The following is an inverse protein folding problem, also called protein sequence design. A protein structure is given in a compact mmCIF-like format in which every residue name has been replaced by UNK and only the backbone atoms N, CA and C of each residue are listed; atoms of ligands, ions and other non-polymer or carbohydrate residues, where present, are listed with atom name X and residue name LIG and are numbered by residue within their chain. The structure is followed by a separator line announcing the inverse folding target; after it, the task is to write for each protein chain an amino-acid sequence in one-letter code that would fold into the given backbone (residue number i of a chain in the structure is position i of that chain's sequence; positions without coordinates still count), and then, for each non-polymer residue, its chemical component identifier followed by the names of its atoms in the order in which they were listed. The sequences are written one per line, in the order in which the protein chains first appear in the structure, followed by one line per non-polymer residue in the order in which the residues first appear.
data_IF_309752109196
#
_entry.id   IF_309752109196
#
_cell.length_a   1.000
_cell.length_b   1.000
_cell.length_c   1.000
_cell.angle_alpha   90.00
_cell.angle_beta   90.00
_cell.angle_gamma   90.00
#
_symmetry.space_group_name_H-M   'P 1'
#
loop_
_entity.id
_entity.type
_entity.pdbx_description
1 polymer ?
#
# COMPACT_ATOMS: atom_id res chain seq x y z
N UNK A 1 -16.22 3.99 11.59
CA UNK A 1 -15.46 2.46 11.58
C UNK A 1 -14.47 3.07 11.21
N UNK A 2 -13.52 2.28 12.21
CA UNK A 2 -11.72 2.28 11.29
C UNK A 2 -11.40 1.23 10.41
N UNK A 3 -10.90 2.38 9.37
CA UNK A 3 -9.61 1.49 8.19
C UNK A 3 -8.97 1.04 8.22
N UNK A 4 -8.28 -0.07 7.41
CA UNK A 4 -7.19 -0.61 7.78
C UNK A 4 -7.00 -0.73 6.44
N UNK A 5 -5.62 -0.55 6.13
CA UNK A 5 -4.86 -1.08 4.88
C UNK A 5 -4.08 -1.99 4.96
N UNK A 6 -3.89 -3.38 4.61
CA UNK A 6 -3.27 -4.40 4.80
C UNK A 6 -1.81 -4.13 4.04
N UNK A 7 -0.96 -3.98 3.89
CA UNK A 7 0.26 -3.94 2.75
C UNK A 7 0.73 -5.34 2.52
N UNK A 8 1.02 -5.72 1.37
CA UNK A 8 1.56 -6.73 0.42
C UNK A 8 2.04 -8.17 1.49
N UNK A 9 2.67 -7.62 2.50
CA UNK A 9 3.66 -8.50 3.28
C UNK A 9 2.37 -9.32 4.16
N UNK A 10 1.37 -8.51 4.50
CA UNK A 10 0.31 -9.28 4.75
C UNK A 10 -0.24 -10.58 3.85
N UNK A 11 -0.75 -10.56 2.66
CA UNK A 11 -0.97 -11.51 1.54
C UNK A 11 -0.31 -12.64 1.98
N UNK A 12 1.12 -12.20 1.55
CA UNK A 12 1.79 -13.50 1.68
C UNK A 12 2.21 -14.10 3.02
N UNK A 13 2.15 -13.42 3.95
CA UNK A 13 1.65 -14.13 5.39
C UNK A 13 0.42 -14.91 5.35
N UNK A 14 -0.30 -14.62 4.57
CA UNK A 14 -2.01 -15.77 4.77
C UNK A 14 -1.46 -16.43 3.65
N UNK A 15 -0.59 -16.38 2.15
CA UNK A 15 -0.58 -17.45 1.17
C UNK A 15 0.29 -18.71 2.21
N UNK A 16 1.15 -17.97 2.42
CA UNK A 16 2.17 -19.25 3.35
C UNK A 16 1.83 -19.35 4.94
N UNK A 17 0.98 -18.97 5.21
CA UNK A 17 0.47 -19.45 6.74
C UNK A 17 1.82 -18.90 7.73
N UNK A 18 2.28 -17.51 7.54
CA UNK A 18 3.27 -17.24 8.19
C UNK A 18 2.74 -16.88 9.62
N UNK A 19 3.37 -16.58 10.50
CA UNK A 19 2.94 -16.30 11.75
C UNK A 19 2.68 -15.13 12.49
N UNK A 20 2.39 -14.11 11.55
CA UNK A 20 1.05 -13.02 11.61
C UNK A 20 -0.20 -13.45 10.74
N UNK A 21 -0.34 -14.91 9.77
CA UNK A 21 -1.53 -15.54 9.43
C UNK A 21 -3.19 -15.01 10.14
N UNK A 22 -2.88 -15.63 11.41
CA UNK A 22 -4.04 -15.84 12.73
C UNK A 22 -4.88 -14.47 12.81
N UNK A 23 -3.57 -13.35 13.22
CA UNK A 23 -4.07 -11.81 13.14
C UNK A 23 -4.37 -11.24 12.30
N UNK A 24 -4.28 -11.42 10.81
CA UNK A 24 -4.26 -11.09 9.49
C UNK A 24 -5.84 -11.61 9.18
N UNK A 25 -6.37 -13.07 9.35
CA UNK A 25 -7.70 -13.50 9.49
C UNK A 25 -8.74 -12.86 10.24
N UNK A 26 -8.07 -12.83 11.52
CA UNK A 26 -9.24 -11.65 12.23
C UNK A 26 -9.43 -11.00 12.20
N UNK A 27 -8.76 -9.62 11.33
CA UNK A 27 -9.08 -8.31 10.82
C UNK A 27 -9.87 -9.19 9.40
N UNK A 28 -9.75 -9.72 8.43
CA UNK A 28 -10.70 -10.11 7.68
C UNK A 28 -11.99 -10.27 8.45
N UNK A 29 -11.76 -11.39 8.90
CA UNK A 29 -13.46 -12.02 9.41
C UNK A 29 -13.95 -10.40 10.19
N UNK A 30 -13.38 -9.45 10.89
CA UNK A 30 -14.33 -8.44 11.24
C UNK A 30 -14.77 -7.28 10.63
N UNK A 31 -14.02 -7.28 9.13
CA UNK A 31 -14.55 -6.87 8.03
C UNK A 31 -15.45 -7.73 7.06
N UNK A 32 -15.92 -8.82 7.37
CA UNK A 32 -16.80 -9.35 6.97
C UNK A 32 -17.93 -9.33 7.92
N UNK A 33 -17.84 -9.06 9.20
CA UNK A 33 -19.05 -8.84 10.28
C UNK A 33 -19.32 -7.19 10.51
N UNK A 34 -18.31 -6.23 9.20
CA UNK A 34 -18.55 -4.59 9.43
C UNK A 34 -18.42 -4.30 10.63
N UNK A 35 -17.45 -4.60 11.45
CA UNK A 35 -16.93 -4.31 12.62
C UNK A 35 -15.22 -3.52 12.12
N UNK A 36 -14.92 -3.67 11.05
CA UNK A 36 -13.50 -2.75 10.47
C UNK A 36 -13.93 -2.71 8.97
N UNK A 37 -13.34 -1.49 8.56
CA UNK A 37 -13.13 -1.36 6.74
C UNK A 37 -11.65 -1.75 6.76
N UNK A 38 -11.56 -3.01 5.71
CA UNK A 38 -10.50 -3.38 5.22
C UNK A 38 -10.02 -2.95 3.86
N UNK A 39 -8.72 -2.47 3.34
CA UNK A 39 -8.59 -2.47 2.22
C UNK A 39 -7.49 -2.60 1.85
N UNK A 40 -6.71 -3.44 0.61
CA UNK A 40 -5.53 -3.03 0.14
C UNK A 40 -5.23 -2.80 -1.16
N UNK A 41 -3.76 -2.63 -1.43
CA UNK A 41 -3.57 -2.01 -3.26
C UNK A 41 -3.33 -2.80 -3.96
N UNK A 42 -4.16 -2.65 -4.80
CA UNK A 42 -4.75 -3.60 -6.16
C UNK A 42 -3.45 -3.70 -6.80
N UNK A 43 -2.16 -2.70 -7.07
CA UNK A 43 -0.96 -3.40 -7.68
C UNK A 43 -0.01 -4.67 -7.31
N UNK A 44 -0.60 -4.96 -5.36
CA UNK A 44 -0.17 -6.36 -5.12
C UNK A 44 -0.52 -7.75 -6.06
N UNK A 45 -1.31 -7.74 -7.58
CA UNK A 45 -0.94 -8.36 -8.50
C UNK A 45 0.03 -8.42 -9.08
N UNK A 46 0.72 -7.55 -9.04
CA UNK A 46 2.48 -7.15 -10.22
C UNK A 46 3.45 -8.28 -9.71
N UNK A 47 3.28 -8.25 -8.36
CA UNK A 47 4.09 -9.12 -7.28
C UNK A 47 4.24 -10.55 -7.43
N UNK A 48 5.51 -11.22 -7.11
CA UNK A 48 5.92 -12.67 -7.90
C UNK A 48 4.89 -13.20 -6.74
N UNK A 49 4.15 -13.83 -7.28
CA UNK A 49 2.76 -15.05 -6.47
C UNK A 49 4.01 -16.14 -5.87
N UNK A 50 3.24 -16.85 -5.12
CA UNK A 50 3.84 -18.08 -4.62
C UNK A 50 4.03 -19.03 -5.84
N UNK A 51 5.63 -19.31 -6.18
CA UNK A 51 6.12 -20.31 -7.00
C UNK A 51 6.27 -19.20 -8.39
N UNK A 52 6.58 -17.99 -8.28
CA UNK A 52 7.42 -17.53 -8.99
C UNK A 52 6.52 -16.99 -9.92
N UNK A 53 5.42 -16.82 -10.53
CA UNK A 53 4.72 -16.06 -11.64
C UNK A 53 4.29 -14.85 -11.50
N UNK A 54 3.72 -14.38 -12.38
CA UNK A 54 2.51 -13.07 -12.34
C UNK A 54 1.44 -12.97 -12.88
N UNK A 55 0.47 -12.55 -12.20
CA UNK A 55 -0.85 -12.17 -12.68
C UNK A 55 -1.04 -10.84 -14.12
N UNK A 56 -1.20 -12.01 -15.14
CA UNK A 56 -1.28 -11.18 -16.15
C UNK A 56 -2.64 -10.33 -16.45
N UNK A 57 -3.82 -10.45 -15.68
CA UNK A 57 -5.15 -10.02 -16.09
C UNK A 57 -5.36 -9.43 -13.86
N UNK A 58 -5.79 -8.20 -14.63
CA UNK A 58 -6.42 -7.92 -12.56
C UNK A 58 -7.90 -8.42 -12.52
N UNK A 59 -8.49 -9.41 -13.32
CA UNK A 59 -9.55 -10.98 -13.25
C UNK A 59 -9.14 -11.50 -12.39
N UNK A 60 -7.56 -11.87 -12.43
CA UNK A 60 -6.83 -13.22 -11.63
C UNK A 60 -6.68 -12.84 -10.58
N UNK A 61 -6.33 -11.52 -10.27
CA UNK A 61 -6.24 -10.68 -9.14
C UNK A 61 -7.85 -10.94 -8.16
N UNK A 62 -8.53 -10.52 -9.01
CA UNK A 62 -9.90 -10.00 -7.91
C UNK A 62 -10.15 -11.96 -8.05
N UNK A 63 -10.12 -12.65 -8.57
CA UNK A 63 -10.02 -14.56 -8.30
C UNK A 63 -9.37 -15.13 -6.80
N UNK A 64 -7.77 -14.41 -7.10
CA UNK A 64 -7.28 -14.49 -5.64
C UNK A 64 -7.71 -14.08 -4.41
N UNK A 65 -7.98 -12.61 -4.88
CA UNK A 65 -7.96 -12.38 -3.44
C UNK A 65 -9.72 -12.69 -3.08
N UNK A 66 -10.24 -13.43 -3.89
CA UNK A 66 -11.84 -13.71 -3.86
C UNK A 66 -11.28 -15.68 -2.94
N UNK A 67 -10.47 -16.23 -3.49
CA UNK A 67 -9.82 -17.70 -2.84
C UNK A 67 -9.18 -17.50 -1.59
N UNK A 68 -8.83 -15.70 -1.09
CA UNK A 68 -8.31 -15.55 0.24
C UNK A 68 -9.09 -14.85 0.99
N UNK A 69 -10.56 -15.24 1.07
CA UNK A 69 -11.62 -14.58 1.63
C UNK A 69 -11.46 -13.17 1.42
N UNK A 70 -11.06 -12.40 0.00
CA UNK A 70 -10.74 -10.83 0.22
C UNK A 70 -11.89 -9.99 -0.48
N UNK A 71 -12.65 -10.90 -1.82
CA UNK A 71 -13.53 -10.75 -2.47
C UNK A 71 -13.92 -9.59 -2.47
N UNK A 72 -15.05 -9.00 -0.91
CA UNK A 72 -15.38 -8.18 -0.16
C UNK A 72 -14.53 -7.16 0.18
N UNK A 73 -13.30 -7.14 -0.06
CA UNK A 73 -12.44 -6.22 0.73
C UNK A 73 -12.28 -5.14 -0.43
N UNK A 74 -11.98 -3.72 0.02
CA UNK A 74 -11.59 -2.27 -0.82
C UNK A 74 -10.37 -2.34 -1.54
N UNK A 75 -10.26 -2.00 -3.00
CA UNK A 75 -9.40 -2.25 -3.58
C UNK A 75 -8.63 -0.77 -3.92
N UNK A 76 -7.75 -0.61 -3.24
CA UNK A 76 -7.33 0.74 -3.39
C UNK A 76 -6.03 1.00 -4.78
N UNK A 77 -6.48 2.07 -5.26
CA UNK A 77 -6.13 2.27 -7.02
C UNK A 77 -4.15 3.16 -6.29
N UNK A 78 -3.54 2.56 -7.13
CA UNK A 78 -2.20 3.01 -7.33
C UNK A 78 -2.08 3.97 -8.20
N UNK A 79 -1.00 4.96 -7.78
CA UNK A 79 -0.58 5.99 -9.33
C UNK A 79 -0.42 4.93 -10.42
N UNK A 80 -0.69 5.47 -11.71
CA UNK A 80 -0.60 5.07 -12.90
C UNK A 80 0.84 5.10 -13.36
N UNK A 81 1.37 3.77 -13.65
CA UNK A 81 2.92 3.67 -13.75
C UNK A 81 3.28 2.75 -15.26
N UNK A 82 3.37 3.54 -16.20
CA UNK A 82 3.59 2.72 -17.57
C UNK A 82 4.34 1.44 -17.44
N UNK A 83 3.80 0.36 -17.48
CA UNK A 83 4.36 -1.30 -18.03
C UNK A 83 4.71 -1.21 -16.15
N UNK A 84 3.99 -0.80 -15.73
CA UNK A 84 3.92 -1.73 -14.08
C UNK A 84 2.42 -1.63 -13.55
N UNK A 85 1.53 -0.80 -14.04
CA UNK A 85 -0.32 -0.89 -13.50
C UNK A 85 -0.78 -1.87 -14.37
N UNK A 86 -1.78 -1.98 -13.79
CA UNK A 86 -3.06 -2.32 -14.68
C UNK A 86 -4.33 -1.34 -15.38
N UNK A 87 -4.00 -1.45 -16.76
CA UNK A 87 -4.96 -0.95 -17.37
C UNK A 87 -6.77 -0.78 -16.92
N UNK A 88 -6.67 0.68 -16.93
CA UNK A 88 -8.53 0.82 -15.71
C UNK A 88 -8.69 0.63 -14.44
N UNK A 89 -7.26 0.12 -13.85
CA UNK A 89 -7.06 0.16 -12.52
C UNK A 89 -6.26 0.77 -11.91
N UNK A 90 -5.71 2.28 -12.20
CA UNK A 90 -4.82 3.50 -11.53
C UNK A 90 -5.39 4.39 -11.41
N UNK A 91 -4.82 5.31 -10.98
CA UNK A 91 -5.08 6.94 -10.90
C UNK A 91 -4.29 7.73 -11.95
N UNK A 92 -4.76 8.26 -12.96
CA UNK A 92 -4.03 9.19 -13.05
C UNK A 92 -3.30 10.47 -12.23
N UNK A 93 -2.20 10.76 -12.11
CA UNK A 93 -1.93 11.33 -10.86
C UNK A 93 -1.19 12.53 -11.48
N UNK A 94 -1.16 13.69 -10.95
CA UNK A 94 -0.57 15.14 -11.11
C UNK A 94 0.88 14.46 -10.49
N UNK A 95 1.22 16.17 -10.50
CA UNK A 95 2.88 16.05 -10.45
C UNK A 95 2.76 16.06 -8.76
N UNK A 96 2.40 16.55 -7.70
CA UNK A 96 2.38 16.56 -6.24
C UNK A 96 1.62 14.91 -5.76
N UNK A 97 0.91 14.37 -6.39
CA UNK A 97 0.94 13.30 -6.16
C UNK A 97 2.38 12.17 -6.36
N UNK A 98 3.33 12.85 -7.41
CA UNK A 98 4.11 11.89 -7.69
C UNK A 98 5.47 12.16 -7.45
N UNK A 99 5.12 13.15 -6.37
CA UNK A 99 6.04 13.86 -5.73
C UNK A 99 5.92 13.73 -4.29
N UNK A 100 4.72 13.32 -3.96
CA UNK A 100 4.22 12.72 -2.24
C UNK A 100 4.92 11.27 -2.42
N UNK A 101 4.77 10.22 -3.72
CA UNK A 101 4.86 9.11 -3.94
C UNK A 101 6.72 8.81 -3.34
N UNK A 102 7.30 10.21 -4.17
CA UNK A 102 8.63 10.30 -4.39
C UNK A 102 9.44 10.26 -2.83
N UNK A 103 8.48 11.17 -1.91
CA UNK A 103 9.05 12.01 -0.28
C UNK A 103 8.74 9.92 0.27
N UNK A 104 7.75 9.51 -0.08
CA UNK A 104 7.77 8.58 0.72
C UNK A 104 8.24 7.11 0.31
N UNK A 105 9.03 7.03 -0.88
CA UNK A 105 9.69 5.79 -1.56
C UNK A 105 11.40 6.18 -0.87
N UNK A 106 11.87 7.85 -0.86
CA UNK A 106 13.22 8.11 -0.28
C UNK A 106 13.14 7.88 1.53
N UNK A 107 11.54 8.00 1.96
CA UNK A 107 12.02 7.75 3.45
C UNK A 107 12.04 6.78 3.55
N UNK A 108 11.63 5.31 2.95
CA UNK A 108 11.30 3.84 3.28
C UNK A 108 12.84 3.49 2.65
N UNK A 109 13.51 4.08 1.94
CA UNK A 109 14.37 3.46 0.76
C UNK A 109 15.68 4.75 0.47
N UNK A 110 16.29 5.55 1.88
CA UNK A 110 16.91 6.26 1.53
C UNK A 110 18.18 5.95 0.97
N UNK A 111 18.60 5.02 0.49
CA UNK A 111 20.00 4.40 -0.24
C UNK A 111 20.09 4.16 -2.05
N UNK A 112 18.56 4.33 -2.04
CA UNK A 112 18.09 3.57 -3.05
C UNK A 112 17.39 4.53 -4.20
N UNK A 113 17.65 4.47 -5.28
CA UNK A 113 17.73 6.34 -6.35
C UNK A 113 16.13 5.89 -6.83
N UNK A 114 15.17 6.52 -5.95
CA UNK A 114 13.57 6.47 -6.59
C UNK A 114 13.03 6.94 -8.42
N UNK A 115 13.67 7.38 -8.99
CA UNK A 115 13.32 7.04 -10.08
C UNK A 115 14.22 5.84 -11.08
N UNK A 116 13.20 4.90 -11.44
CA UNK A 116 13.88 3.57 -12.36
C UNK A 116 14.96 4.51 -13.26
N UNK A 117 14.88 5.63 -14.21
CA UNK A 117 16.11 5.87 -15.40
C UNK A 117 17.68 6.10 -13.60
N UNK A 118 17.50 6.51 -13.07
CA UNK A 118 18.42 7.09 -11.95
C UNK A 118 19.19 5.82 -11.29
N UNK A 119 18.14 4.96 -10.91
CA UNK A 119 18.43 3.27 -10.15
C UNK A 119 19.00 2.46 -11.81
N UNK A 120 18.80 2.28 -12.86
CA UNK A 120 19.17 1.45 -13.61
C UNK A 120 20.33 2.20 -14.01
N UNK A 121 20.88 3.13 -14.06
CA UNK A 121 21.96 3.76 -14.24
C UNK A 121 23.32 3.40 -12.89
N UNK A 122 22.64 3.41 -12.40
CA UNK A 122 23.32 3.16 -10.73
C UNK A 122 23.78 1.50 -10.91
N UNK A 123 23.08 1.20 -11.51
CA UNK A 123 23.28 -0.43 -11.44
C UNK A 123 23.73 -1.19 -12.49
N UNK A 124 23.97 0.05 -13.62
CA UNK A 124 24.41 -0.77 -14.96
C UNK A 124 23.34 -1.78 -15.86
N UNK A 125 22.21 -1.02 -15.40
CA UNK A 125 21.04 -1.81 -16.28
C UNK A 125 20.37 -1.40 -17.55
N UNK A 126 19.94 -1.96 -18.23
CA UNK A 126 19.14 -1.01 -19.78
C UNK A 126 17.32 -0.40 -18.98
N UNK A 127 17.42 0.61 -19.12
CA UNK A 127 16.34 1.67 -18.80
C UNK A 127 14.52 0.96 -19.63
N UNK A 128 15.63 0.13 -19.97
CA UNK A 128 14.12 -0.71 -21.19
C UNK A 128 13.69 -2.55 -20.10
N UNK A 129 14.78 -3.05 -19.07
CA UNK A 129 14.88 -4.07 -18.41
C UNK A 129 14.14 -3.76 -17.31
N UNK A 130 12.86 -4.72 -17.39
CA UNK A 130 11.95 -4.23 -15.99
C UNK A 130 11.79 -5.92 -15.67
N UNK A 131 12.68 -6.60 -16.16
CA UNK A 131 12.69 -8.42 -15.72
C UNK A 131 14.20 -8.40 -14.67
N UNK A 132 14.73 -8.15 -15.08
CA UNK A 132 16.27 -8.62 -13.92
C UNK A 132 15.80 -8.89 -12.60
N UNK A 133 16.34 -9.57 -11.89
CA UNK A 133 16.80 -9.17 -10.14
C UNK A 133 16.48 -7.76 -9.53
N UNK A 134 17.77 -7.08 -10.24
CA UNK A 134 17.53 -5.64 -9.81
C UNK A 134 16.40 -4.83 -10.17
N UNK A 135 15.76 -5.06 -11.29
CA UNK A 135 14.58 -4.43 -11.84
C UNK A 135 13.50 -4.53 -10.98
N UNK A 136 12.92 -5.89 -10.01
CA UNK A 136 12.70 -6.29 -9.55
C UNK A 136 12.58 -6.01 -7.83
N UNK A 137 14.01 -5.60 -7.56
CA UNK A 137 14.27 -5.34 -6.23
C UNK A 137 13.79 -3.40 -6.55
N UNK A 138 14.03 -2.56 -7.42
CA UNK A 138 13.85 -1.43 -6.93
C UNK A 138 11.32 -1.26 -7.62
N UNK A 139 11.11 -2.17 -8.13
CA UNK A 139 9.56 -2.09 -8.07
C UNK A 139 9.03 -3.10 -6.86
N UNK A 140 9.81 -3.37 -6.05
CA UNK A 140 9.14 -4.31 -5.08
C UNK A 140 9.16 -2.83 -4.20
N UNK A 141 10.35 -2.38 -3.67
CA UNK A 141 10.66 -0.57 -3.40
C UNK A 141 9.26 0.52 -3.65
N UNK A 142 9.24 0.43 -5.11
CA UNK A 142 8.10 1.16 -5.51
C UNK A 142 6.58 0.69 -4.98
N UNK A 143 6.38 -0.45 -5.45
CA UNK A 143 5.07 -1.32 -4.19
C UNK A 143 4.85 -0.57 -3.22
N UNK A 144 6.13 -0.76 -2.13
CA UNK A 144 5.59 0.04 -1.10
C UNK A 144 5.47 0.95 -0.84
N UNK A 145 6.08 1.78 -1.34
CA UNK A 145 5.65 3.27 -1.83
C UNK A 145 4.62 3.70 -2.08
N UNK A 146 4.14 3.09 -3.17
CA UNK A 146 2.70 2.70 -3.95
C UNK A 146 1.72 2.24 -2.62
N UNK A 147 1.60 1.47 -1.92
CA UNK A 147 0.83 0.87 -0.52
C UNK A 147 0.50 2.22 0.39
N UNK A 148 1.64 2.64 1.00
CA UNK A 148 1.19 3.99 1.84
C UNK A 148 1.03 5.20 1.37
N UNK A 149 1.19 5.43 0.21
CA UNK A 149 0.61 6.66 -0.72
C UNK A 149 -0.44 6.14 -1.37
N UNK A 150 -1.26 4.96 -1.53
CA UNK A 150 -2.79 5.21 -1.45
C UNK A 150 -3.56 5.01 -0.26
N UNK A 151 -2.92 4.51 0.81
CA UNK A 151 -3.50 4.39 2.24
C UNK A 151 -3.60 6.04 2.30
N UNK A 152 -3.02 6.95 2.30
CA UNK A 152 -2.93 8.45 2.31
C UNK A 152 -3.60 8.84 1.97
N UNK A 153 -3.88 8.64 0.43
CA UNK A 153 -4.90 9.55 -0.34
C UNK A 153 -6.00 8.98 -0.44
N UNK A 154 -6.67 7.62 0.32
CA UNK A 154 -7.85 6.98 0.65
C UNK A 154 -7.83 7.41 1.63
N UNK A 155 -7.50 8.18 2.55
CA UNK A 155 -7.81 8.79 4.09
C UNK A 155 -7.72 7.82 5.42
N UNK A 156 -7.22 6.23 5.05
CA UNK A 156 -7.16 5.52 5.55
C UNK A 156 -6.57 5.72 7.01
N UNK A 157 -7.60 4.83 7.95
CA UNK A 157 -6.48 5.14 9.23
C UNK A 157 -5.22 4.49 9.93
N UNK A 158 -5.11 3.28 9.56
CA UNK A 158 -4.41 2.62 10.14
C UNK A 158 -3.53 1.89 8.89
N UNK A 159 -1.91 2.14 8.85
CA UNK A 159 -1.58 1.14 7.47
C UNK A 159 -0.82 0.02 8.63
N UNK A 160 -1.21 -1.48 7.96
CA UNK A 160 -0.96 -2.71 8.87
C UNK A 160 0.03 -3.57 7.70
N UNK A 161 1.15 -3.27 8.66
CA UNK A 161 2.65 -4.16 7.81
C UNK A 161 3.28 -4.97 8.57
N UNK A 162 4.07 -6.00 8.31
CA UNK A 162 4.62 -6.97 8.93
C UNK A 162 6.03 -6.44 8.74
N UNK A 163 6.24 -5.21 7.56
CA UNK A 163 8.01 -4.53 7.47
C UNK A 163 8.40 -3.76 8.13
N UNK A 164 9.19 -4.11 8.89
CA UNK A 164 9.69 -2.77 9.74
C UNK A 164 10.29 -1.95 9.61
N UNK A 165 10.78 -1.61 7.74
CA UNK A 165 10.88 -0.81 7.15
C UNK A 165 10.14 0.50 7.32
N UNK A 166 8.93 0.14 7.00
CA UNK A 166 7.54 1.77 7.15
C UNK A 166 7.55 1.72 8.93
N UNK A 167 8.43 1.95 9.88
CA UNK A 167 8.36 2.44 11.10
C UNK A 167 9.51 3.86 10.56
N UNK A 168 10.21 3.64 9.69
CA UNK A 168 11.15 5.05 9.24
C UNK A 168 9.84 6.26 9.32
N UNK A 169 9.16 6.02 8.36
CA UNK A 169 8.09 7.25 8.06
C UNK A 169 7.82 8.25 9.31
N UNK A 170 6.88 7.36 10.37
CA UNK A 170 6.27 8.53 11.54
C UNK A 170 7.45 8.82 12.41
N UNK A 171 8.87 8.92 11.73
CA UNK A 171 9.97 9.57 12.72
C UNK A 171 10.37 10.82 11.83
N UNK A 172 10.01 11.03 10.42
CA UNK A 172 9.59 12.41 9.75
C UNK A 172 8.51 13.59 9.92
N UNK A 173 8.47 14.47 9.88
CA UNK A 173 7.45 15.33 9.81
C UNK A 173 6.24 15.35 9.44
N UNK A 174 6.83 15.57 8.09
CA UNK A 174 5.82 15.26 6.93
C UNK A 174 5.01 13.98 7.35
N UNK A 175 5.17 12.90 7.80
CA UNK A 175 4.55 11.38 8.52
C UNK A 175 4.25 11.45 9.63
N UNK A 176 4.46 12.57 10.22
CA UNK A 176 3.96 12.47 12.26
C UNK A 176 2.68 11.56 12.35
N UNK A 177 1.84 12.13 11.52
CA UNK A 177 0.00 11.52 11.77
C UNK A 177 0.01 10.03 10.99
N UNK A 178 1.19 9.21 10.61
CA UNK A 178 1.07 7.65 10.32
C UNK A 178 1.01 6.87 11.31
N UNK A 179 -0.04 6.18 11.19
CA UNK A 179 -0.21 5.27 12.05
C UNK A 179 -0.13 3.88 11.48
N UNK A 180 1.06 3.11 12.03
CA UNK A 180 1.44 2.16 11.05
C UNK A 180 1.53 1.18 12.48
N UNK A 181 0.72 -0.26 11.83
CA UNK A 181 0.85 -1.22 12.79
C UNK A 181 0.98 -2.84 12.30
N UNK A 182 1.47 -3.19 13.72
CA UNK A 182 1.91 -4.86 12.74
C UNK A 182 0.32 -5.84 13.14
N UNK A 183 0.20 -6.71 12.30
CA UNK A 183 -1.04 -7.16 12.53
C UNK A 183 -1.67 -7.48 14.08
N UNK A 184 -0.82 -8.16 14.96
CA UNK A 184 -0.90 -7.94 16.22
C UNK A 184 -1.51 -6.54 16.68
N UNK A 185 -1.22 -5.71 16.54
CA UNK A 185 -1.14 -4.22 17.02
C UNK A 185 -3.04 -4.23 16.85
N UNK A 186 -3.06 -4.13 14.85
CA UNK A 186 -4.49 -4.08 14.79
C UNK A 186 -5.31 -4.90 15.66
N UNK A 187 -5.24 -5.80 15.33
CA UNK A 187 -6.19 -6.88 16.40
C UNK A 187 -6.52 -6.35 17.58
N UNK A 188 -5.54 -5.77 18.51
CA UNK A 188 -6.03 -5.41 19.71
C UNK A 188 -6.53 -4.08 19.86
N UNK A 189 -6.37 -3.17 18.64
CA UNK A 189 -7.26 -2.09 18.77
C UNK A 189 -8.33 -2.72 18.12
N UNK A 190 -8.56 -2.96 17.64
CA UNK A 190 -9.84 -3.66 17.19
C UNK A 190 -10.89 -4.02 18.40
N UNK A 191 -10.59 -5.08 19.00
CA UNK A 191 -10.49 -5.49 20.61
C UNK A 191 -11.20 -4.49 21.35
N UNK A 192 -10.65 -3.03 21.26
CA UNK A 192 -11.08 -2.72 22.03
C UNK A 192 -10.06 -1.75 23.35
N UNK A 193 -8.66 -2.32 22.64
CA UNK A 193 -7.45 -1.87 23.41
C UNK A 193 -6.91 -0.76 23.24
N UNK A 194 -7.80 0.60 22.92
CA UNK A 194 -7.04 1.86 22.56
C UNK A 194 -5.78 2.05 23.41
N UNK A 195 -5.14 1.76 24.92
CA UNK A 195 -4.33 2.19 25.13
C UNK A 195 -2.82 1.95 24.48
N UNK A 196 -2.66 1.08 23.26
CA UNK A 196 -1.38 1.25 22.24
C UNK A 196 -1.50 2.13 21.13
N UNK A 197 -2.75 2.66 20.43
CA UNK A 197 -2.55 3.76 19.49
C UNK A 197 -1.16 4.45 20.13
N UNK A 198 -0.51 4.63 19.09
CA UNK A 198 0.07 6.01 19.40
C UNK A 198 -0.27 7.02 18.70
N UNK A 199 -0.43 7.88 19.51
CA UNK A 199 -0.79 9.13 19.10
C UNK A 199 -0.15 9.75 18.88
N UNK A 200 -0.04 10.02 17.21
CA UNK A 200 0.52 10.90 16.64
C UNK A 200 -0.50 12.23 16.00
N UNK A 201 -0.76 13.25 16.81
CA UNK A 201 -0.99 14.39 16.46
C UNK A 201 -2.63 14.96 15.76
N UNK A 202 -4.06 14.24 16.15
CA UNK A 202 -4.80 14.90 15.84
C UNK A 202 -5.12 16.32 16.00
N UNK A 203 -4.75 17.26 14.81
CA UNK A 203 -5.29 18.07 14.51
C UNK A 203 -5.77 17.89 13.15
N UNK A 204 -7.33 18.00 13.30
CA UNK A 204 -7.91 17.83 11.98
C UNK A 204 -7.29 19.66 11.22
N UNK A 205 -6.93 19.27 9.83
CA UNK A 205 -7.35 20.11 9.22
C UNK A 205 -8.10 19.70 7.93
N UNK A 206 -9.13 19.65 7.70
CA UNK A 206 -10.01 19.18 6.90
C UNK A 206 -9.61 20.51 5.29
N UNK A 207 -9.23 20.14 4.39
CA UNK A 207 -8.89 20.89 3.25
C UNK A 207 -10.15 20.35 2.44
N UNK A 208 -11.10 21.62 2.41
CA UNK A 208 -11.84 20.97 1.19
C UNK A 208 -11.06 20.62 -0.27
N UNK A 209 -12.09 19.36 -1.09
CA UNK A 209 -11.50 19.32 -2.46
C UNK A 209 -12.46 20.29 -2.87
N UNK A 210 -11.91 21.11 -3.76
CA UNK A 210 -12.97 22.33 -4.65
C UNK A 210 -13.29 21.37 -6.17
N UNK A 211 -14.71 21.28 -5.98
CA UNK A 211 -15.57 21.08 -6.87
C UNK A 211 -15.20 22.01 -7.68
N UNK A 212 -14.85 21.77 -9.16
CA UNK A 212 -14.83 22.49 -10.01
C UNK A 212 -16.35 22.64 -10.95
N UNK A 213 -17.00 23.34 -10.89
CA UNK A 213 -18.44 23.44 -10.97
C UNK A 213 -17.87 23.85 -12.91
N UNK A 214 -17.89 22.96 -13.74
CA UNK A 214 -17.88 23.59 -15.29
C UNK A 214 -18.78 24.94 -15.20
N UNK A 215 -18.76 25.61 -15.36
CA UNK A 215 -20.06 26.90 -15.71
C UNK A 215 -19.31 27.32 -17.09
N UNK A 216 -20.44 27.26 -18.22
CA UNK A 216 -20.15 27.84 -19.66
C UNK A 216 -20.24 29.48 -19.68
N UNK A 217 -19.64 29.79 -20.77
CA UNK A 217 -19.36 30.76 -21.61
C UNK A 217 -18.11 31.41 -22.17
#
# INVERSE_FOLDING_TARGET
MRSFTLENNCLINIDEKRSAHGDIRTLIEAARRGEADIAILASSAYERQPGGAHLKRFADFESRMSALGLGHISLLRPIGRHGLSFHGFSIMSDEAAIERERLIFRTLFPTTPARWSDYAVSYGLDKKDLSSAAAWHWRNCLGAAQAFWAHENGGRHVFVTTNEGFARLPKKLEFANAVIMTPTQAVQVLAGDNRRIPVAGLRRQSRPVANMDFLLR
#
